data_IF_911649811411
#
_entry.id   IF_911649811411
#
_cell.length_a   1.000
_cell.length_b   1.000
_cell.length_c   1.000
_cell.angle_alpha   90.00
_cell.angle_beta   90.00
_cell.angle_gamma   90.00
#
_symmetry.space_group_name_H-M   'P 1'
#
loop_
_entity.id
_entity.type
_entity.pdbx_description
1 polymer ?
#
# COMPACT_ATOMS: atom_id res chain seq x y z
N UNK A 1 -6.51 -30.97 19.18
CA UNK A 1 -6.66 -30.28 20.52
C UNK A 1 -7.54 -30.09 21.23
N UNK A 2 -8.30 -30.03 22.22
CA UNK A 2 -9.42 -30.23 22.91
C UNK A 2 -9.79 -28.44 23.06
N UNK A 3 -10.66 -27.64 22.19
CA UNK A 3 -10.65 -26.45 22.28
C UNK A 3 -10.77 -26.02 23.75
N UNK A 4 -10.68 -24.83 23.84
CA UNK A 4 -10.48 -24.76 25.28
C UNK A 4 -12.04 -23.30 25.60
N UNK A 5 -12.86 -23.75 24.51
CA UNK A 5 -14.40 -23.16 24.25
C UNK A 5 -15.45 -24.12 24.36
N UNK A 6 -16.32 -23.98 24.50
CA UNK A 6 -17.59 -25.13 24.29
C UNK A 6 -17.91 -25.54 22.77
N UNK A 7 -18.23 -26.46 22.62
CA UNK A 7 -18.64 -26.61 21.59
C UNK A 7 -19.59 -25.73 20.65
N UNK A 8 -20.84 -25.46 21.18
CA UNK A 8 -21.52 -24.49 20.77
C UNK A 8 -21.47 -23.36 20.43
N UNK A 9 -20.10 -22.77 21.09
CA UNK A 9 -19.40 -21.30 21.11
C UNK A 9 -18.79 -21.55 19.81
N UNK A 10 -18.01 -22.70 19.88
CA UNK A 10 -17.09 -22.64 18.51
C UNK A 10 -17.92 -22.85 17.33
N UNK A 11 -19.09 -24.16 16.94
CA UNK A 11 -20.34 -23.63 16.13
C UNK A 11 -21.14 -22.20 15.93
N UNK A 12 -20.98 -21.58 16.71
CA UNK A 12 -21.59 -20.56 16.54
C UNK A 12 -20.96 -19.16 15.79
N UNK A 13 -18.83 -19.41 15.76
CA UNK A 13 -18.24 -18.69 15.76
C UNK A 13 -17.85 -19.10 14.03
N UNK A 14 -17.90 -20.45 14.28
CA UNK A 14 -18.01 -20.74 12.85
C UNK A 14 -19.00 -20.60 11.71
N UNK A 15 -20.57 -20.31 12.09
CA UNK A 15 -21.28 -19.48 11.62
C UNK A 15 -21.22 -18.47 10.99
N UNK A 16 -20.66 -17.28 12.26
CA UNK A 16 -20.57 -16.50 11.65
C UNK A 16 -19.71 -16.03 10.84
N UNK A 17 -18.08 -16.42 10.70
CA UNK A 17 -17.35 -16.63 9.87
C UNK A 17 -18.01 -17.24 7.99
N UNK A 18 -18.76 -18.05 8.28
CA UNK A 18 -19.19 -18.39 6.74
C UNK A 18 -20.31 -17.44 6.69
N UNK A 19 -20.93 -16.46 7.49
CA UNK A 19 -22.25 -14.91 7.12
C UNK A 19 -21.04 -14.25 6.48
N UNK A 20 -19.88 -14.55 7.06
CA UNK A 20 -18.97 -12.85 6.60
C UNK A 20 -18.42 -13.37 4.86
N UNK A 21 -18.12 -14.55 4.79
CA UNK A 21 -17.72 -15.48 3.60
C UNK A 21 -18.74 -15.19 2.79
N UNK A 22 -19.89 -15.48 2.71
CA UNK A 22 -20.89 -14.99 2.10
C UNK A 22 -21.38 -13.86 1.72
N UNK A 23 -21.28 -12.78 2.79
CA UNK A 23 -21.38 -11.45 2.54
C UNK A 23 -19.93 -11.19 1.89
N UNK A 24 -19.16 -11.55 1.44
CA UNK A 24 -17.94 -11.25 0.80
C UNK A 24 -17.30 -9.67 1.61
N UNK A 25 -17.29 -9.79 3.02
CA UNK A 25 -16.61 -9.13 4.47
C UNK A 25 -14.50 -9.66 4.79
N UNK A 26 -14.23 -9.12 3.83
CA UNK A 26 -12.77 -8.85 4.10
C UNK A 26 -12.56 -8.52 5.78
N UNK A 27 -11.94 -9.28 7.05
CA UNK A 27 -11.76 -9.21 8.03
C UNK A 27 -10.53 -8.96 8.54
N UNK A 28 -10.40 -8.41 9.04
CA UNK A 28 -8.71 -8.50 9.86
C UNK A 28 -8.83 -8.15 11.56
N UNK A 29 -8.59 -9.70 11.77
CA UNK A 29 -8.21 -9.70 13.18
C UNK A 29 -6.89 -9.41 13.72
N UNK A 30 -6.43 -8.22 14.55
CA UNK A 30 -5.05 -7.90 15.15
C UNK A 30 -5.13 -8.07 16.42
N UNK A 31 -4.08 -9.19 17.04
CA UNK A 31 -3.51 -9.39 18.11
C UNK A 31 -2.14 -8.52 18.82
N UNK A 32 -2.48 -7.35 19.60
CA UNK A 32 -1.06 -6.80 20.17
C UNK A 32 -1.25 -6.92 21.47
N UNK A 33 -0.06 -7.33 22.10
CA UNK A 33 0.04 -6.94 23.54
C UNK A 33 1.22 -7.25 23.69
N UNK A 34 1.39 -7.35 25.27
CA UNK A 34 2.82 -7.44 25.98
C UNK A 34 2.61 -9.12 26.47
N UNK A 35 4.11 -9.87 27.00
CA UNK A 35 4.19 -11.37 27.24
C UNK A 35 4.11 -12.62 26.00
N UNK A 36 5.08 -11.95 24.82
CA UNK A 36 5.07 -12.50 24.02
C UNK A 36 4.47 -14.28 24.05
N UNK A 37 5.20 -14.84 24.51
CA UNK A 37 4.62 -16.80 24.17
C UNK A 37 3.22 -16.81 24.69
N UNK A 38 3.15 -16.32 25.83
CA UNK A 38 1.46 -16.83 26.62
C UNK A 38 0.34 -16.18 25.25
N UNK A 39 0.82 -14.79 24.68
CA UNK A 39 -0.17 -14.36 23.56
C UNK A 39 -0.17 -15.44 22.56
N UNK A 40 1.24 -15.55 21.85
CA UNK A 40 0.81 -16.65 20.63
C UNK A 40 -0.09 -17.53 21.37
N UNK A 41 0.30 -18.43 22.42
CA UNK A 41 -0.63 -19.82 22.88
C UNK A 41 -1.76 -18.91 22.90
N UNK A 42 -2.09 -17.87 23.39
CA UNK A 42 -3.92 -17.55 23.22
C UNK A 42 -4.43 -17.54 21.60
N UNK A 43 -3.57 -16.65 20.95
CA UNK A 43 -3.92 -16.66 19.27
C UNK A 43 -4.17 -18.45 18.95
N UNK A 44 -3.00 -19.14 18.68
CA UNK A 44 -3.30 -20.32 18.75
C UNK A 44 -4.68 -20.98 18.73
N UNK A 45 -4.78 -20.55 20.06
CA UNK A 45 -6.47 -21.32 20.52
C UNK A 45 -7.28 -20.84 20.13
N UNK A 46 -7.50 -19.49 19.20
CA UNK A 46 -8.26 -18.96 19.01
C UNK A 46 -8.38 -19.08 17.16
N UNK A 47 -7.37 -18.99 16.38
CA UNK A 47 -7.20 -19.55 15.69
C UNK A 47 -7.45 -21.13 14.78
N UNK A 48 -7.37 -21.98 15.98
CA UNK A 48 -8.15 -23.53 15.92
C UNK A 48 -9.94 -23.28 16.24
N UNK A 49 -10.25 -22.04 16.37
CA UNK A 49 -11.67 -22.25 16.37
C UNK A 49 -12.37 -22.30 15.04
N UNK A 50 -11.97 -21.54 14.32
CA UNK A 50 -12.38 -20.99 12.39
C UNK A 50 -11.79 -22.34 11.89
N UNK A 51 -12.47 -22.45 10.80
CA UNK A 51 -12.62 -23.27 9.70
C UNK A 51 -11.13 -22.85 8.71
N UNK A 52 -10.22 -23.43 8.55
CA UNK A 52 -8.74 -23.34 8.27
C UNK A 52 -8.83 -22.57 6.69
N UNK A 53 -10.01 -22.75 5.74
CA UNK A 53 -9.93 -22.45 4.54
C UNK A 53 -10.52 -21.36 4.42
N UNK A 54 -11.14 -20.87 5.37
CA UNK A 54 -11.57 -19.79 5.28
C UNK A 54 -10.86 -18.33 6.23
N UNK A 55 -9.60 -18.68 6.93
CA UNK A 55 -8.21 -17.84 7.81
C UNK A 55 -7.01 -17.76 7.08
N UNK A 56 -6.48 -16.83 7.18
CA UNK A 56 -5.05 -17.16 7.03
C UNK A 56 -4.41 -16.20 8.18
N UNK A 57 -3.50 -16.89 8.54
CA UNK A 57 -2.61 -16.42 10.12
C UNK A 57 -1.33 -15.80 9.66
N UNK A 58 -0.96 -14.84 10.05
CA UNK A 58 0.24 -13.79 9.60
C UNK A 58 1.03 -13.92 11.35
N UNK A 59 2.42 -14.30 11.22
CA UNK A 59 3.04 -13.20 12.31
C UNK A 59 4.02 -12.42 11.82
N UNK A 60 4.13 -11.03 12.28
CA UNK A 60 5.01 -10.44 11.57
C UNK A 60 6.46 -10.32 12.02
N UNK A 61 7.12 -11.20 12.29
CA UNK A 61 8.53 -11.64 12.63
C UNK A 61 9.42 -10.49 11.69
N UNK A 62 10.25 -9.76 11.99
CA UNK A 62 11.22 -9.00 11.02
C UNK A 62 10.48 -8.85 9.23
N UNK A 63 9.78 -7.69 9.15
CA UNK A 63 9.43 -7.91 7.68
C UNK A 63 10.40 -6.89 7.07
N UNK A 64 10.55 -7.45 6.26
CA UNK A 64 11.61 -6.61 5.54
C UNK A 64 11.22 -6.05 4.63
N UNK A 65 9.75 -5.71 4.37
CA UNK A 65 9.11 -4.91 3.52
C UNK A 65 8.70 -3.83 3.99
N UNK A 66 8.65 -2.81 3.50
CA UNK A 66 7.55 -1.35 4.11
C UNK A 66 6.58 -2.17 4.60
N UNK A 67 5.74 -1.44 5.60
CA UNK A 67 5.14 -1.93 6.64
C UNK A 67 3.43 -2.20 6.22
N UNK A 68 3.26 -0.87 5.35
CA UNK A 68 1.63 -0.86 4.46
C UNK A 68 1.78 -1.87 3.29
N UNK A 69 2.83 -1.87 2.47
CA UNK A 69 3.30 -2.75 1.79
C UNK A 69 2.60 -4.22 2.04
N UNK A 70 3.48 -4.63 3.22
CA UNK A 70 3.44 -5.86 3.79
C UNK A 70 1.78 -6.31 4.20
N UNK A 71 1.36 -5.06 4.60
CA UNK A 71 0.01 -5.55 5.31
C UNK A 71 -1.25 -5.70 4.19
N UNK A 72 -1.14 -4.74 3.35
CA UNK A 72 -1.68 -5.00 1.71
C UNK A 72 -1.56 -5.98 1.09
N UNK A 73 -0.08 -6.66 0.88
CA UNK A 73 -0.14 -7.76 0.12
C UNK A 73 -0.66 -9.50 1.15
N UNK A 74 -0.64 -8.91 2.22
CA UNK A 74 -1.09 -10.51 3.38
C UNK A 74 -2.83 -10.27 4.12
N UNK A 75 -3.19 -9.15 3.77
CA UNK A 75 -4.84 -8.93 3.82
C UNK A 75 -5.49 -9.63 2.79
N UNK A 76 -6.22 -11.00 3.24
CA UNK A 76 -7.23 -11.84 2.42
C UNK A 76 -7.95 -11.09 1.70
N UNK A 77 -8.79 -12.08 0.58
CA UNK A 77 -9.22 -11.36 -0.59
C UNK A 77 -10.68 -11.34 0.23
N UNK A 78 -11.32 -10.47 -0.44
CA UNK A 78 -12.86 -10.74 0.20
C UNK A 78 -13.54 -11.91 0.70
N UNK A 79 -14.50 -11.96 1.81
CA UNK A 79 -14.63 -13.19 2.25
C UNK A 79 -13.93 -14.38 2.95
N UNK A 80 -12.95 -13.32 3.51
CA UNK A 80 -11.55 -14.40 4.06
C UNK A 80 -11.51 -13.61 5.59
N UNK A 81 -10.82 -14.22 6.50
CA UNK A 81 -10.44 -13.79 7.74
C UNK A 81 -9.08 -13.74 7.48
N UNK A 82 -8.15 -12.18 7.94
CA UNK A 82 -6.77 -12.61 8.58
C UNK A 82 -6.19 -12.14 9.43
N UNK A 83 -6.01 -13.33 10.39
CA UNK A 83 -5.59 -13.14 11.55
C UNK A 83 -3.82 -12.73 11.58
N UNK A 84 -3.32 -12.08 12.46
CA UNK A 84 -2.07 -11.06 12.83
C UNK A 84 -1.47 -11.11 14.07
N UNK A 85 -1.14 -12.20 14.33
CA UNK A 85 -0.09 -11.95 15.57
C UNK A 85 1.14 -11.34 15.98
N UNK A 86 0.57 -10.18 16.11
CA UNK A 86 1.49 -8.81 15.55
C UNK A 86 1.22 -8.30 14.42
N UNK A 87 0.89 -6.98 14.63
CA UNK A 87 0.55 -6.03 13.53
C UNK A 87 1.41 -4.91 13.26
N UNK A 88 1.00 -4.07 12.30
CA UNK A 88 1.69 -2.77 12.49
C UNK A 88 1.83 -1.96 13.64
N UNK A 89 1.40 -2.31 14.48
CA UNK A 89 1.76 -1.50 16.01
C UNK A 89 2.91 -1.77 16.74
N UNK A 90 3.25 -3.09 16.65
CA UNK A 90 4.83 -3.84 16.97
C UNK A 90 5.92 -3.29 16.02
N UNK A 91 5.35 -2.92 15.06
CA UNK A 91 6.46 -1.95 14.40
C UNK A 91 6.53 -0.36 15.22
N UNK A 92 5.43 0.15 15.17
CA UNK A 92 5.45 1.58 15.64
C UNK A 92 6.09 1.84 17.02
N UNK A 93 5.51 0.48 17.71
CA UNK A 93 6.18 0.87 19.41
C UNK A 93 7.80 0.01 19.53
N UNK A 94 7.93 -0.14 18.61
CA UNK A 94 9.60 -0.25 18.42
C UNK A 94 10.89 0.68 17.89
N UNK A 95 9.62 1.53 17.25
CA UNK A 95 10.44 2.83 16.72
C UNK A 95 10.46 3.79 17.52
N UNK A 96 11.27 4.68 17.33
CA UNK A 96 11.53 6.04 17.74
C UNK A 96 10.68 6.95 18.45
N UNK A 97 10.94 7.28 19.33
CA UNK A 97 9.92 8.52 20.52
C UNK A 97 8.90 9.41 19.32
N UNK A 98 10.40 9.94 18.68
CA UNK A 98 10.16 11.11 17.79
C UNK A 98 9.15 10.84 16.17
N UNK A 99 9.13 9.51 16.28
CA UNK A 99 8.43 9.17 14.85
C UNK A 99 7.03 8.59 15.29
N UNK A 100 6.58 8.40 16.30
CA UNK A 100 5.65 8.22 17.13
C UNK A 100 4.40 8.56 16.82
N UNK A 101 4.28 9.89 17.02
CA UNK A 101 2.90 10.61 16.08
C UNK A 101 2.82 10.41 14.50
N UNK A 102 3.56 10.80 14.43
CA UNK A 102 3.99 10.11 12.52
C UNK A 102 3.18 9.24 12.35
N UNK A 103 3.75 8.05 12.81
CA UNK A 103 3.63 6.57 12.87
C UNK A 103 2.17 6.36 13.05
N UNK A 104 1.17 6.88 14.23
CA UNK A 104 0.11 6.77 14.94
C UNK A 104 -1.06 7.59 13.86
N UNK A 105 -0.33 8.53 12.97
CA UNK A 105 -1.55 9.18 12.20
C UNK A 105 -1.14 8.59 11.07
N UNK A 106 0.00 7.80 10.81
CA UNK A 106 0.30 6.86 9.46
C UNK A 106 -0.85 5.58 9.86
N UNK A 107 -1.12 4.81 10.72
CA UNK A 107 -2.05 3.69 11.18
C UNK A 107 -3.27 3.80 10.69
N UNK A 108 -3.40 5.50 11.81
CA UNK A 108 -4.86 5.56 11.65
C UNK A 108 -5.34 6.24 10.03
N UNK A 109 -4.53 6.43 9.19
CA UNK A 109 -4.64 6.45 8.02
C UNK A 109 -5.19 5.21 6.79
N UNK A 110 -4.16 4.17 7.48
CA UNK A 110 -4.42 2.62 6.90
C UNK A 110 -5.73 2.27 7.55
N UNK A 111 -6.03 2.41 8.70
CA UNK A 111 -7.38 1.53 9.04
C UNK A 111 -8.46 2.52 8.51
N UNK A 112 -8.45 3.69 8.33
CA UNK A 112 -9.67 4.14 7.37
C UNK A 112 -9.61 3.85 6.23
N UNK A 113 -8.23 3.33 5.18
CA UNK A 113 -8.19 3.20 4.20
C UNK A 113 -8.78 1.81 3.78
N UNK A 114 -8.45 0.75 4.73
CA UNK A 114 -9.12 -0.69 4.62
C UNK A 114 -10.41 -0.40 4.79
N UNK A 115 -11.28 0.39 5.90
CA UNK A 115 -12.80 0.25 6.00
C UNK A 115 -13.49 0.81 4.81
N UNK A 116 -12.79 1.93 4.20
CA UNK A 116 -13.32 2.49 2.67
C UNK A 116 -12.90 1.71 1.93
N UNK A 117 -12.30 0.85 1.70
CA UNK A 117 -11.84 -0.56 0.58
C UNK A 117 -12.73 -1.57 1.17
N UNK A 118 -13.33 -1.68 1.99
CA UNK A 118 -14.37 -2.95 2.25
C UNK A 118 -13.51 -3.74 3.69
N UNK A 119 -12.90 -3.18 4.00
CA UNK A 119 -12.07 -4.91 5.30
C UNK A 119 -12.10 -3.74 6.78
N UNK A 120 -12.59 -4.66 7.32
CA UNK A 120 -13.03 -4.63 8.64
C UNK A 120 -11.86 -4.82 9.37
N UNK A 121 -11.48 -4.15 10.58
CA UNK A 121 -10.30 -4.63 11.57
C UNK A 121 -11.04 -4.55 12.65
N UNK A 122 -10.52 -5.70 13.32
CA UNK A 122 -10.94 -5.98 15.08
C UNK A 122 -9.45 -5.83 15.60
N UNK A 123 -9.46 -5.45 16.27
CA UNK A 123 -8.17 -4.64 16.88
C UNK A 123 -8.06 -5.52 18.61
N UNK A 124 -7.45 -6.04 19.51
CA UNK A 124 -7.28 -7.29 20.33
C UNK A 124 -5.89 -6.67 20.79
N UNK A 125 -6.02 -5.78 22.06
CA UNK A 125 -4.90 -5.82 23.21
C UNK A 125 -4.95 -6.46 24.16
N UNK A 126 -3.74 -7.28 24.21
CA UNK A 126 -3.75 -8.54 25.73
C UNK A 126 -3.18 -7.69 26.84
N UNK A 127 -3.69 -7.33 27.60
CA UNK A 127 -2.80 -6.42 28.79
C UNK A 127 -2.07 -7.47 29.65
N UNK A 128 -1.03 -7.42 29.89
CA UNK A 128 0.00 -8.58 30.90
C UNK A 128 -0.03 -7.67 31.97
N UNK A 129 -0.23 -8.60 33.12
CA UNK A 129 0.01 -8.12 34.69
C UNK A 129 0.62 -9.20 35.03
N UNK A 130 1.84 -9.04 35.31
CA UNK A 130 3.13 -9.76 35.88
C UNK A 130 2.63 -10.80 37.00
N UNK A 131 1.97 -9.99 38.37
CA UNK A 131 0.99 -10.75 39.36
C UNK A 131 0.29 -11.77 39.26
N UNK A 132 -0.45 -11.23 38.50
CA UNK A 132 -1.79 -11.93 37.58
C UNK A 132 -1.19 -13.20 37.12
N UNK A 133 -0.56 -12.94 35.98
CA UNK A 133 0.44 -14.22 34.99
C UNK A 133 1.02 -15.29 35.88
N UNK A 134 1.87 -14.34 36.56
CA UNK A 134 2.13 -15.92 37.49
C UNK A 134 1.76 -16.21 38.50
N UNK A 135 0.68 -16.32 39.00
CA UNK A 135 -0.32 -16.90 39.40
C UNK A 135 -1.18 -18.01 38.62
N UNK A 136 -0.92 -17.43 37.69
CA UNK A 136 -2.03 -18.30 36.53
C UNK A 136 -1.19 -19.00 35.83
N UNK A 137 -0.02 -19.55 36.10
CA UNK A 137 1.83 -19.92 35.38
C UNK A 137 1.37 -20.91 34.88
N UNK A 138 0.75 -22.28 35.81
CA UNK A 138 -0.02 -23.54 35.62
C UNK A 138 -0.73 -23.99 34.54
N UNK A 139 -1.63 -22.78 34.27
CA UNK A 139 -3.02 -22.97 33.15
C UNK A 139 -2.02 -22.80 31.84
N UNK A 140 -1.03 -22.56 31.50
CA UNK A 140 -0.46 -22.00 30.16
C UNK A 140 0.01 -23.47 29.74
N UNK A 141 0.51 -24.11 28.59
CA UNK A 141 0.79 -25.18 28.05
C UNK A 141 2.09 -25.20 28.72
N UNK A 142 3.18 -25.92 28.77
CA UNK A 142 4.32 -25.90 28.68
C UNK A 142 5.47 -26.43 27.43
N UNK A 143 6.30 -25.63 26.70
CA UNK A 143 7.22 -26.50 26.31
C UNK A 143 7.38 -27.65 25.92
N UNK A 144 7.49 -28.06 24.61
CA UNK A 144 7.81 -29.85 24.66
C UNK A 144 9.18 -29.76 25.25
N UNK A 145 10.40 -29.13 25.13
CA UNK A 145 11.39 -29.54 26.25
C UNK A 145 11.72 -29.37 27.68
N UNK A 146 10.70 -28.70 28.13
CA UNK A 146 10.43 -28.62 29.66
C UNK A 146 11.66 -27.76 30.01
N UNK A 147 12.26 -27.36 29.55
CA UNK A 147 13.12 -26.25 29.78
C UNK A 147 13.08 -24.73 29.52
N UNK A 148 11.90 -24.68 28.40
CA UNK A 148 11.45 -23.37 28.33
C UNK A 148 10.02 -22.65 28.81
N UNK A 149 9.92 -22.91 29.90
CA UNK A 149 8.54 -22.21 30.71
C UNK A 149 8.20 -20.97 29.75
N UNK A 150 7.13 -21.02 29.33
CA UNK A 150 6.60 -19.97 29.03
C UNK A 150 6.50 -18.24 29.45
N UNK A 151 7.55 -18.48 30.66
CA UNK A 151 7.99 -17.73 32.01
C UNK A 151 9.67 -17.63 31.68
N UNK A 152 10.21 -18.59 31.84
CA UNK A 152 11.81 -18.73 32.26
C UNK A 152 11.97 -17.97 30.67
N UNK A 153 11.42 -17.76 29.85
CA UNK A 153 11.89 -16.75 28.34
C UNK A 153 11.74 -15.45 28.68
N UNK A 154 11.23 -15.16 29.65
CA UNK A 154 11.41 -13.84 29.76
C UNK A 154 12.71 -13.14 30.32
N UNK A 155 13.78 -13.73 30.30
CA UNK A 155 15.10 -13.28 30.54
C UNK A 155 15.34 -12.78 29.12
N UNK A 156 14.88 -13.18 27.79
CA UNK A 156 15.25 -12.84 26.82
C UNK A 156 13.87 -11.94 25.79
N UNK A 157 13.00 -12.16 26.48
CA UNK A 157 12.28 -10.95 26.06
C UNK A 157 12.93 -10.26 26.14
N UNK A 158 14.06 -9.40 25.87
CA UNK A 158 14.06 -7.94 25.27
C UNK A 158 12.08 -7.28 25.23
N UNK A 159 11.83 -7.36 26.37
CA UNK A 159 10.46 -6.79 26.33
C UNK A 159 10.40 -5.18 25.70
N UNK A 160 9.87 -5.00 25.11
CA UNK A 160 9.71 -3.70 24.75
C UNK A 160 9.49 -2.71 25.89
N UNK A 161 10.94 -2.13 26.42
CA UNK A 161 11.26 -1.24 27.59
C UNK A 161 10.45 0.21 27.00
N UNK A 162 9.43 -0.11 26.14
CA UNK A 162 8.46 1.05 26.15
C UNK A 162 7.36 1.29 27.30
N UNK A 163 7.93 2.25 27.79
CA UNK A 163 6.76 3.00 28.74
C UNK A 163 5.65 2.77 28.89
N UNK A 164 4.83 2.25 29.89
CA UNK A 164 3.37 2.10 29.62
C UNK A 164 2.64 3.76 29.02
N UNK A 165 3.14 4.47 29.25
CA UNK A 165 2.70 5.91 28.40
C UNK A 165 2.61 5.60 27.29
N UNK A 166 3.77 5.31 26.56
CA UNK A 166 3.76 4.54 24.78
C UNK A 166 2.67 3.97 24.55
N UNK A 167 2.29 2.88 25.25
CA UNK A 167 1.42 1.88 24.82
C UNK A 167 -0.23 2.76 24.90
N UNK A 168 0.17 3.33 26.54
CA UNK A 168 -1.42 4.13 26.25
C UNK A 168 -1.95 5.08 25.54
N UNK A 169 -0.70 5.62 25.08
CA UNK A 169 -0.67 7.05 24.13
C UNK A 169 -1.23 6.29 23.18
N UNK A 170 -0.51 5.35 22.30
CA UNK A 170 -1.08 4.91 21.32
C UNK A 170 -2.00 4.10 21.44
N UNK A 171 -2.33 3.51 21.95
CA UNK A 171 -4.41 3.00 22.84
C UNK A 171 -4.92 3.95 22.24
N UNK A 172 -5.18 5.03 23.31
CA UNK A 172 -5.71 6.45 22.97
C UNK A 172 -6.35 6.96 21.59
N UNK A 173 -4.57 7.24 20.86
CA UNK A 173 -4.76 7.88 20.07
C UNK A 173 -5.10 6.92 18.12
N UNK A 174 -5.14 5.98 18.76
CA UNK A 174 -5.52 4.88 17.57
C UNK A 174 -6.62 4.24 17.97
N UNK A 175 -7.65 4.48 18.67
CA UNK A 175 -9.17 3.95 19.13
C UNK A 175 -10.24 4.67 18.17
N UNK A 176 -10.25 4.48 17.11
CA UNK A 176 -10.61 5.39 15.95
C UNK A 176 -12.58 4.58 16.05
N UNK A 177 -13.57 5.63 15.13
CA UNK A 177 -14.38 4.87 14.84
C UNK A 177 -14.47 4.10 13.47
N UNK A 178 -13.24 3.58 12.86
CA UNK A 178 -13.09 2.77 12.10
C UNK A 178 -12.74 1.30 12.37
N UNK A 179 -11.85 1.93 13.43
CA UNK A 179 -11.24 0.22 14.00
C UNK A 179 -10.97 0.84 15.64
N UNK A 180 -12.10 0.19 16.49
CA UNK A 180 -11.87 0.23 17.86
C UNK A 180 -10.67 -0.65 18.57
N UNK A 181 -10.26 -0.44 19.68
CA UNK A 181 -9.52 -1.08 20.59
C UNK A 181 -10.70 -2.01 21.41
N UNK A 182 -9.93 -3.33 21.42
CA UNK A 182 -10.66 -4.20 22.58
C UNK A 182 -9.73 -4.13 23.84
N UNK A 183 -9.48 -4.34 25.01
CA UNK A 183 -8.44 -4.70 26.18
C UNK A 183 -9.03 -5.41 26.53
N UNK A 184 -7.87 -6.83 26.71
CA UNK A 184 -8.41 -7.96 27.69
C UNK A 184 -7.36 -8.36 28.60
N UNK A 185 -7.88 -8.21 30.29
CA UNK A 185 -6.24 -8.71 30.95
C UNK A 185 -6.49 -10.20 30.66
N UNK A 186 -4.80 -10.26 30.54
CA UNK A 186 -4.45 -11.72 30.34
C UNK A 186 -4.66 -12.38 32.18
N UNK A 187 -5.04 -13.76 32.48
CA UNK A 187 -5.24 -14.04 33.67
C UNK A 187 -5.02 -15.98 33.29
N UNK A 188 -6.28 -16.29 33.84
CA UNK A 188 -6.41 -17.87 33.51
C UNK A 188 -6.24 -18.06 32.00
N UNK A 189 -5.77 -18.90 31.45
CA UNK A 189 -5.35 -19.36 30.15
C UNK A 189 -6.65 -19.22 29.67
N UNK A 190 -7.68 -20.42 30.37
CA UNK A 190 -8.36 -20.78 29.91
C UNK A 190 -9.97 -19.66 29.82
N UNK A 191 -9.93 -18.90 31.06
CA UNK A 191 -10.72 -17.48 30.83
C UNK A 191 -10.34 -16.55 29.92
N UNK A 192 -9.11 -16.16 29.51
CA UNK A 192 -8.94 -15.67 28.43
C UNK A 192 -9.07 -15.97 27.29
N UNK A 193 -8.83 -17.27 27.20
CA UNK A 193 -9.53 -17.17 25.68
C UNK A 193 -11.14 -17.41 24.93
N UNK A 194 -12.04 -17.87 26.42
CA UNK A 194 -13.27 -17.39 26.29
C UNK A 194 -14.09 -16.30 26.01
N UNK A 195 -12.90 -15.60 27.08
CA UNK A 195 -13.37 -13.83 26.52
C UNK A 195 -13.01 -13.21 25.23
N UNK A 196 -12.03 -13.86 24.32
CA UNK A 196 -11.35 -13.04 22.98
C UNK A 196 -12.86 -13.67 22.00
N UNK A 197 -12.89 -15.29 22.24
CA UNK A 197 -14.21 -15.57 21.55
C UNK A 197 -15.69 -15.17 21.85
N UNK A 198 -16.03 -15.07 22.85
CA UNK A 198 -17.09 -13.96 22.98
C UNK A 198 -17.17 -12.47 22.68
N UNK A 199 -16.06 -11.96 22.68
CA UNK A 199 -15.60 -10.77 21.89
C UNK A 199 -15.89 -11.13 20.54
N UNK A 200 -14.89 -11.65 20.31
CA UNK A 200 -15.27 -11.92 18.53
C UNK A 200 -16.38 -12.14 18.16
N UNK A 201 -17.39 -12.80 18.95
CA UNK A 201 -19.06 -13.03 18.10
C UNK A 201 -19.75 -11.95 18.48
N UNK A 202 -19.24 -11.09 19.27
CA UNK A 202 -19.76 -9.69 19.57
C UNK A 202 -19.09 -9.17 18.16
N UNK A 203 -18.46 -8.80 18.03
CA UNK A 203 -18.45 -7.80 17.09
C UNK A 203 -18.30 -8.16 15.67
N UNK A 204 -18.29 -9.95 15.19
CA UNK A 204 -18.84 -10.27 14.27
C UNK A 204 -20.53 -9.82 13.74
N UNK A 205 -21.15 -10.22 14.63
CA UNK A 205 -22.79 -9.81 14.61
C UNK A 205 -22.80 -8.08 14.87
N UNK A 206 -21.80 -7.50 15.21
CA UNK A 206 -22.21 -6.35 14.83
C UNK A 206 -22.00 -5.62 13.24
N UNK A 207 -20.50 -6.20 12.98
CA UNK A 207 -19.96 -6.22 11.29
C UNK A 207 -21.34 -6.35 10.75
N UNK A 208 -22.43 -7.40 10.75
CA UNK A 208 -23.25 -8.18 10.24
C UNK A 208 -24.62 -6.94 10.09
N UNK A 209 -24.47 -6.52 11.10
CA UNK A 209 -25.41 -5.21 11.53
C UNK A 209 -25.21 -3.88 10.85
N UNK A 210 -23.87 -3.41 10.90
CA UNK A 210 -23.91 -2.22 10.43
C UNK A 210 -23.52 -1.75 9.04
N UNK A 211 -24.56 -0.81 8.87
CA UNK A 211 -23.81 -0.19 7.16
C UNK A 211 -22.26 0.36 7.34
N UNK A 212 -21.50 -0.03 6.27
CA UNK A 212 -20.59 1.57 5.88
C UNK A 212 -20.70 2.51 5.03
N UNK A 213 -20.27 3.52 5.87
CA UNK A 213 -20.11 4.87 5.17
C UNK A 213 -18.62 5.19 4.99
N UNK A 214 -18.28 4.96 3.62
CA UNK A 214 -16.98 5.21 3.36
C UNK A 214 -17.37 6.95 2.97
N UNK A 215 -15.66 7.35 3.79
CA UNK A 215 -15.37 8.78 3.45
C UNK A 215 -14.49 9.68 3.22
N UNK A 216 -14.53 10.98 2.89
CA UNK A 216 -13.43 11.28 2.21
C UNK A 216 -12.13 11.26 2.78
N UNK A 217 -10.93 10.98 2.54
CA UNK A 217 -9.86 11.11 2.40
C UNK A 217 -9.26 12.75 2.58
N UNK A 218 -8.60 13.13 3.91
CA UNK A 218 -7.89 14.22 3.77
C UNK A 218 -6.65 14.29 2.96
N UNK A 219 -6.05 15.34 2.23
CA UNK A 219 -5.05 15.76 1.71
C UNK A 219 -3.86 16.55 2.51
N UNK A 220 -2.68 16.42 3.15
CA UNK A 220 -1.72 16.55 4.02
C UNK A 220 -1.12 17.58 3.29
N UNK A 221 -0.73 17.68 1.92
CA UNK A 221 0.46 17.97 1.43
C UNK A 221 0.01 18.40 0.00
N UNK A 222 0.42 19.56 -0.66
CA UNK A 222 -0.07 19.83 -2.32
C UNK A 222 1.04 20.69 -2.60
N UNK A 223 1.54 20.41 -3.47
CA UNK A 223 2.91 21.30 -4.21
C UNK A 223 2.10 21.77 -5.18
N UNK A 224 2.18 22.69 -5.80
CA UNK A 224 2.23 23.41 -7.18
C UNK A 224 1.73 22.58 -8.00
N UNK A 225 1.09 22.73 -8.82
CA UNK A 225 0.77 22.23 -10.61
C UNK A 225 1.94 22.29 -11.22
N UNK A 226 2.55 21.45 -11.53
CA UNK A 226 3.81 21.95 -12.61
C UNK A 226 3.40 21.81 -14.19
N UNK A 227 2.33 21.12 -14.70
CA UNK A 227 1.68 21.73 -15.74
C UNK A 227 1.01 23.33 -16.33
N UNK A 228 1.17 23.83 -15.56
CA UNK A 228 1.30 25.71 -15.19
C UNK A 228 2.32 26.23 -15.79
N UNK A 229 3.25 25.79 -16.18
CA UNK A 229 4.68 26.22 -16.32
C UNK A 229 5.32 25.51 -17.63
N UNK A 230 4.32 24.72 -18.36
CA UNK A 230 4.88 24.02 -19.60
C UNK A 230 5.14 25.10 -20.69
N UNK A 231 6.39 24.82 -21.86
CA UNK A 231 6.15 25.80 -22.54
C UNK A 231 6.41 24.52 -23.66
N UNK A 232 5.61 24.58 -24.53
CA UNK A 232 5.21 23.29 -25.86
C UNK A 232 6.37 24.15 -26.85
N UNK A 233 7.00 25.29 -26.99
CA UNK A 233 8.00 25.84 -27.70
C UNK A 233 9.17 24.67 -27.64
N UNK A 234 9.64 23.99 -26.83
CA UNK A 234 10.70 23.70 -26.42
C UNK A 234 11.11 22.41 -27.56
N UNK A 235 11.94 22.66 -27.78
CA UNK A 235 12.10 21.38 -29.08
C UNK A 235 13.63 20.90 -28.98
N UNK A 236 14.25 20.07 -29.43
CA UNK A 236 15.67 19.43 -29.70
C UNK A 236 16.41 18.96 -30.97
N UNK A 237 16.82 19.67 -31.14
CA UNK A 237 18.60 19.08 -32.35
C UNK A 237 18.60 17.71 -32.12
N UNK A 238 18.80 16.91 -33.65
CA UNK A 238 19.23 15.96 -33.29
C UNK A 238 20.39 15.56 -32.98
N UNK A 239 21.27 16.42 -33.42
CA UNK A 239 22.51 16.47 -32.50
C UNK A 239 23.20 16.80 -31.13
N UNK A 240 22.14 17.58 -30.52
CA UNK A 240 22.08 17.84 -28.82
C UNK A 240 21.41 16.83 -28.48
N UNK A 241 20.44 15.84 -29.31
CA UNK A 241 20.09 14.91 -28.43
C UNK A 241 20.44 13.52 -28.39
N UNK A 242 21.49 13.10 -29.01
CA UNK A 242 21.92 11.99 -29.45
C UNK A 242 23.25 12.10 -28.37
N UNK A 243 23.99 13.28 -28.39
CA UNK A 243 25.07 13.34 -27.75
C UNK A 243 24.74 13.48 -25.96
N UNK A 244 23.49 14.13 -25.50
CA UNK A 244 22.73 14.18 -23.89
C UNK A 244 22.24 12.70 -24.02
N UNK A 245 21.61 11.96 -24.28
CA UNK A 245 21.25 10.89 -24.66
C UNK A 245 21.96 9.44 -23.92
N UNK A 246 22.98 9.71 -25.21
CA UNK A 246 24.64 9.07 -24.49
C UNK A 246 25.46 9.20 -22.94
N UNK A 247 25.53 10.53 -22.77
CA UNK A 247 25.93 11.04 -21.55
C UNK A 247 24.60 10.80 -20.07
N UNK A 248 23.09 11.00 -20.85
CA UNK A 248 22.79 10.30 -19.46
C UNK A 248 22.02 9.15 -19.13
N UNK A 249 22.38 8.29 -20.57
CA UNK A 249 21.97 7.05 -20.52
C UNK A 249 23.58 6.00 -19.29
N UNK A 250 24.87 6.80 -19.68
CA UNK A 250 25.65 6.07 -19.00
C UNK A 250 26.06 6.66 -17.55
N UNK A 251 25.33 7.91 -17.49
CA UNK A 251 25.24 8.74 -15.96
C UNK A 251 23.99 7.60 -15.23
N UNK A 252 22.82 7.08 -15.91
CA UNK A 252 22.00 6.40 -14.84
C UNK A 252 22.29 4.98 -14.83
N UNK A 253 22.99 4.10 -16.41
CA UNK A 253 23.34 3.10 -15.25
C UNK A 253 24.84 3.12 -14.40
N UNK A 254 25.73 3.70 -14.34
CA UNK A 254 26.28 4.04 -13.19
C UNK A 254 25.63 4.30 -11.95
N UNK A 255 24.58 5.49 -11.55
CA UNK A 255 23.60 5.35 -10.67
C UNK A 255 22.77 3.65 -10.21
N UNK A 256 22.40 3.56 -11.03
CA UNK A 256 21.76 2.00 -10.88
C UNK A 256 22.36 1.14 -10.08
N UNK A 257 23.86 1.13 -10.32
CA UNK A 257 25.20 0.04 -9.43
C UNK A 257 24.88 1.05 -8.06
N UNK A 258 25.01 2.22 -8.04
CA UNK A 258 25.03 2.49 -7.03
C UNK A 258 23.57 1.92 -6.02
N UNK A 259 22.50 2.58 -6.97
CA UNK A 259 20.99 2.38 -5.82
C UNK A 259 21.00 0.79 -6.07
N UNK A 260 21.62 -0.06 -6.35
CA UNK A 260 21.57 -1.94 -6.11
C UNK A 260 22.53 -2.06 -4.95
N UNK A 261 23.47 -1.02 -4.39
CA UNK A 261 24.06 -1.12 -3.40
C UNK A 261 23.49 -0.70 -2.00
N UNK A 262 22.48 0.11 -2.10
CA UNK A 262 21.82 0.94 -0.89
C UNK A 262 20.26 0.07 -0.70
N UNK A 263 20.37 0.49 0.32
CA UNK A 263 18.66 0.49 1.13
C UNK A 263 17.82 0.78 0.43
N UNK A 264 18.01 1.83 -0.41
CA UNK A 264 16.66 2.94 -1.27
C UNK A 264 16.14 1.83 -2.47
N UNK A 265 14.81 2.05 -2.80
CA UNK A 265 14.15 1.91 -3.75
C UNK A 265 13.46 2.77 -4.91
N UNK A 266 13.52 2.55 -6.40
CA UNK A 266 12.81 3.72 -7.28
C UNK A 266 11.72 3.10 -7.86
N UNK A 267 10.80 3.98 -8.05
CA UNK A 267 9.32 4.03 -8.45
C UNK A 267 9.45 4.83 -9.17
N UNK A 268 9.07 4.39 -10.94
CA UNK A 268 8.73 5.56 -11.46
C UNK A 268 7.08 5.82 -12.39
N UNK A 269 6.51 6.23 -12.35
CA UNK A 269 5.16 6.57 -13.42
C UNK A 269 5.07 7.27 -13.61
N UNK A 270 4.82 6.60 -15.02
CA UNK A 270 4.10 6.96 -16.49
C UNK A 270 2.63 7.18 -16.56
N UNK A 271 2.10 8.51 -16.59
CA UNK A 271 1.11 8.92 -17.03
C UNK A 271 1.03 10.20 -18.35
N UNK A 272 -0.02 10.42 -19.15
CA UNK A 272 -0.14 11.26 -20.23
C UNK A 272 -0.78 11.08 -20.94
N UNK A 273 -0.84 11.69 -22.26
CA UNK A 273 -2.27 11.61 -22.90
C UNK A 273 -2.01 10.73 -23.90
N UNK A 274 -2.78 9.58 -24.61
CA UNK A 274 -2.70 8.92 -25.45
C UNK A 274 -2.11 9.71 -26.08
N UNK A 275 -0.86 8.84 -27.54
CA UNK A 275 -0.07 8.85 -28.33
C UNK A 275 0.88 10.12 -27.49
N UNK A 276 1.13 10.58 -26.74
CA UNK A 276 1.89 11.59 -25.94
C UNK A 276 3.43 11.08 -26.03
N UNK A 277 3.85 9.60 -25.95
CA UNK A 277 4.76 8.91 -26.16
C UNK A 277 5.83 8.46 -25.04
N UNK A 278 5.02 7.99 -23.97
CA UNK A 278 5.04 7.42 -22.79
C UNK A 278 5.91 5.94 -22.96
N UNK A 279 5.67 5.21 -23.81
CA UNK A 279 6.72 4.10 -24.24
C UNK A 279 7.99 4.25 -24.88
N UNK A 280 8.21 5.51 -25.68
CA UNK A 280 8.94 5.90 -26.26
C UNK A 280 9.86 6.42 -24.88
N UNK A 281 9.42 7.29 -23.94
CA UNK A 281 10.50 7.86 -23.22
C UNK A 281 10.61 6.40 -22.31
N UNK A 282 10.00 5.42 -21.82
CA UNK A 282 9.97 4.29 -21.15
C UNK A 282 11.19 3.56 -21.84
N UNK A 283 10.94 3.54 -23.09
CA UNK A 283 12.00 2.61 -23.55
C UNK A 283 13.51 3.23 -23.86
N UNK A 284 13.99 4.63 -23.76
CA UNK A 284 15.03 5.50 -23.42
C UNK A 284 15.38 5.06 -22.06
N UNK A 285 14.83 5.11 -20.69
CA UNK A 285 15.18 4.37 -19.64
C UNK A 285 15.76 2.99 -19.67
N UNK A 286 14.82 2.54 -20.72
CA UNK A 286 15.55 1.04 -19.79
C UNK A 286 16.62 0.53 -20.86
N UNK A 287 16.39 1.34 -21.93
CA UNK A 287 18.07 1.00 -22.31
C UNK A 287 19.48 1.25 -22.06
N UNK A 288 19.33 2.15 -20.77
CA UNK A 288 20.45 3.15 -19.69
C UNK A 288 20.48 1.24 -19.21
N UNK A 289 19.63 0.97 -18.72
CA UNK A 289 19.33 -0.08 -17.33
C UNK A 289 19.83 -1.63 -17.13
N UNK A 290 20.68 -2.34 -16.69
CA UNK A 290 20.76 -4.06 -16.69
C UNK A 290 19.33 -3.91 -16.11
N UNK A 291 18.88 -5.44 -17.18
CA UNK A 291 17.31 -5.75 -16.84
C UNK A 291 17.06 -6.10 -15.67
N UNK A 292 18.11 -6.67 -14.78
CA UNK A 292 18.27 -7.38 -13.69
C UNK A 292 17.61 -6.08 -12.50
N UNK A 293 18.51 -5.06 -12.98
CA UNK A 293 17.93 -4.41 -11.83
C UNK A 293 16.62 -3.03 -11.83
N UNK A 294 15.61 -3.70 -12.60
CA UNK A 294 14.30 -2.99 -12.92
C UNK A 294 13.67 -4.06 -13.81
N UNK A 295 11.85 -3.93 -13.21
CA UNK A 295 11.01 -4.28 -13.93
C UNK A 295 10.33 -3.38 -14.30
N UNK A 296 9.37 -3.09 -15.52
CA UNK A 296 8.15 -2.62 -16.48
C UNK A 296 6.93 -3.17 -15.97
N UNK A 297 6.12 -2.52 -15.60
CA UNK A 297 4.61 -2.66 -15.38
C UNK A 297 3.76 -2.06 -16.21
N UNK A 298 3.24 -2.57 -16.81
CA UNK A 298 1.85 -2.00 -17.53
C UNK A 298 0.92 -2.26 -17.48
N UNK A 299 0.01 -1.53 -16.62
CA UNK A 299 -1.15 -1.76 -15.89
C UNK A 299 -2.42 -1.76 -16.82
N UNK A 300 -3.11 -3.12 -16.78
CA UNK A 300 -4.10 -3.36 -17.46
C UNK A 300 -5.73 -3.15 -16.72
N UNK A 301 -6.83 -3.27 -17.05
CA UNK A 301 -8.30 -3.34 -16.52
C UNK A 301 -7.73 -4.84 -15.06
N UNK A 302 -8.18 -4.33 -14.04
CA UNK A 302 -7.79 -5.48 -12.83
C UNK A 302 -8.64 -6.85 -13.13
N UNK A 303 -7.83 -7.67 -12.63
CA UNK A 303 -8.10 -9.33 -12.89
C UNK A 303 -9.33 -9.35 -11.75
N UNK A 304 -9.82 -10.43 -11.69
CA UNK A 304 -10.54 -11.20 -10.66
C UNK A 304 -10.24 -11.34 -9.60
N UNK A 305 -9.04 -11.54 -9.62
CA UNK A 305 -7.75 -11.81 -8.13
C UNK A 305 -8.03 -10.75 -7.62
N UNK A 306 -7.51 -9.43 -8.33
CA UNK A 306 -6.99 -8.18 -8.52
C UNK A 306 -8.48 -7.31 -7.69
N UNK A 307 -9.73 -7.67 -8.55
CA UNK A 307 -11.44 -7.21 -7.62
C UNK A 307 -11.52 -7.31 -6.25
N UNK A 308 -10.55 -8.73 -6.09
CA UNK A 308 -11.17 -9.57 -4.58
C UNK A 308 -10.66 -8.50 -3.58
N UNK A 309 -9.27 -7.93 -3.90
CA UNK A 309 -8.78 -7.24 -2.92
C UNK A 309 -8.79 -5.69 -3.11
N UNK A 310 -8.26 -4.60 -1.92
CA UNK A 310 -8.22 -3.42 -2.26
C UNK A 310 -7.76 -2.71 -3.48
N UNK A 311 -8.11 -1.22 -3.72
CA UNK A 311 -7.94 -0.99 -4.82
C UNK A 311 -5.88 -0.56 -4.71
N UNK A 312 -5.12 -0.68 -4.22
CA UNK A 312 -3.76 -0.52 -3.81
C UNK A 312 -3.03 -1.89 -3.82
N UNK A 313 -3.82 -3.15 -3.37
CA UNK A 313 -3.25 -4.20 -3.55
C UNK A 313 -2.59 -4.34 -4.58
N UNK A 314 -2.82 -4.47 -5.61
CA UNK A 314 -2.31 -4.95 -7.12
C UNK A 314 -0.84 -4.37 -7.69
N UNK A 315 -1.13 -2.78 -7.06
CA UNK A 315 0.16 -2.09 -6.88
C UNK A 315 1.41 -2.53 -5.92
N UNK A 316 0.70 -2.83 -4.66
CA UNK A 316 2.08 -3.12 -3.61
C UNK A 316 2.53 -4.47 -4.39
N UNK A 317 1.99 -5.38 -4.88
CA UNK A 317 2.34 -6.23 -5.09
C UNK A 317 4.19 -5.85 -5.84
N UNK A 318 4.29 -4.57 -6.92
CA UNK A 318 4.96 -4.48 -7.84
C UNK A 318 6.02 -2.90 -7.42
N UNK A 319 5.59 -3.02 -6.39
CA UNK A 319 6.54 -2.25 -5.64
C UNK A 319 8.22 -3.10 -5.18
N UNK A 320 9.22 -2.05 -5.93
CA UNK A 320 10.43 -2.81 -5.78
C UNK A 320 10.98 -3.17 -4.62
N UNK A 321 11.77 -4.48 -4.60
CA UNK A 321 12.96 -4.65 -3.01
C UNK A 321 13.79 -3.65 -2.97
N UNK A 322 14.83 -3.39 -2.04
CA UNK A 322 15.87 -2.36 -2.20
C UNK A 322 16.98 -2.55 -3.39
N UNK A 323 17.39 -1.34 -4.15
CA UNK A 323 18.21 -1.55 -4.65
C UNK A 323 17.85 -1.79 -6.12
N UNK A 324 16.45 -1.82 -6.91
CA UNK A 324 15.81 -2.36 -7.72
C UNK A 324 14.40 -1.05 -8.01
N UNK A 325 14.56 -0.69 -9.42
CA UNK A 325 13.78 0.23 -10.25
C UNK A 325 12.18 -0.70 -10.73
N UNK A 326 11.18 -0.09 -10.26
CA UNK A 326 9.70 -0.43 -10.88
C UNK A 326 9.48 0.87 -11.26
N UNK A 327 8.90 0.49 -13.02
CA UNK A 327 8.57 1.60 -13.91
C UNK A 327 7.29 0.90 -14.02
N UNK A 328 6.31 1.94 -14.02
CA UNK A 328 4.59 1.73 -14.40
C UNK A 328 4.15 2.50 -15.32
N UNK A 329 3.83 1.74 -16.61
CA UNK A 329 3.09 2.44 -18.26
C UNK A 329 1.95 2.52 -17.42
N UNK A 330 0.80 3.20 -17.08
CA UNK A 330 -0.52 3.81 -16.65
C UNK A 330 0.12 3.26 -15.02
N UNK A 331 -1.02 3.36 -13.75
CA UNK A 331 -0.89 3.18 -12.77
C UNK A 331 -2.16 3.28 -12.05
N UNK A 332 -1.58 3.60 -10.15
CA UNK A 332 -2.94 3.54 -9.42
C UNK A 332 -3.77 4.92 -9.88
N UNK A 333 -2.89 6.11 -10.35
CA UNK A 333 -4.06 6.87 -11.05
C UNK A 333 -4.90 7.04 -12.18
N UNK A 334 -4.97 5.44 -12.54
CA UNK A 334 -6.17 5.47 -13.12
C UNK A 334 -7.53 5.88 -12.34
N UNK A 335 -7.69 5.51 -11.17
CA UNK A 335 -8.67 5.51 -10.65
C UNK A 335 -8.99 7.09 -10.38
N UNK A 336 -8.13 8.31 -11.07
CA UNK A 336 -8.45 9.90 -10.52
C UNK A 336 -8.58 9.92 -12.08
N UNK A 337 -8.54 9.40 -13.14
CA UNK A 337 -8.74 9.81 -14.33
C UNK A 337 -9.53 8.75 -14.93
N UNK A 338 -9.63 7.99 -16.11
CA UNK A 338 -10.36 6.91 -16.80
C UNK A 338 -11.36 6.23 -15.66
N UNK A 339 -11.15 5.70 -14.71
CA UNK A 339 -12.25 5.16 -13.64
C UNK A 339 -13.32 6.28 -13.48
N UNK A 340 -13.24 7.40 -13.05
CA UNK A 340 -14.37 8.16 -12.55
C UNK A 340 -15.40 8.90 -14.52
N UNK A 341 -14.49 8.94 -15.55
CA UNK A 341 -14.56 9.53 -16.51
C UNK A 341 -15.83 8.71 -17.46
N UNK A 342 -15.37 6.80 -17.61
CA UNK A 342 -16.29 5.76 -17.74
C UNK A 342 -16.95 5.06 -17.09
N UNK A 343 -16.77 6.19 -15.23
CA UNK A 343 -17.68 5.02 -14.59
C UNK A 343 -17.74 3.80 -14.31
N UNK A 344 -16.19 3.58 -13.87
CA UNK A 344 -15.70 2.50 -13.27
C UNK A 344 -15.24 2.37 -11.82
N UNK A 345 -15.76 3.62 -11.33
CA UNK A 345 -15.63 3.72 -10.25
C UNK A 345 -16.61 4.76 -9.36
N UNK A 346 -17.25 4.78 -8.31
CA UNK A 346 -18.19 5.38 -7.41
C UNK A 346 -17.78 6.84 -7.29
N UNK A 347 -18.32 7.78 -7.16
CA UNK A 347 -18.08 9.72 -6.66
C UNK A 347 -17.19 9.32 -5.55
N UNK A 348 -17.95 8.48 -4.20
CA UNK A 348 -17.21 8.19 -3.24
C UNK A 348 -15.61 7.22 -3.24
N UNK A 349 -15.58 6.87 -4.20
CA UNK A 349 -14.28 6.20 -4.73
C UNK A 349 -13.19 7.09 -5.26
N UNK A 350 -13.71 7.88 -6.27
CA UNK A 350 -13.19 8.88 -6.75
C UNK A 350 -12.69 9.81 -5.35
N UNK A 351 -13.30 10.38 -4.51
CA UNK A 351 -13.51 11.84 -3.82
C UNK A 351 -12.70 11.43 -2.43
N UNK A 352 -11.85 9.65 -2.19
CA UNK A 352 -11.11 9.43 -1.31
C UNK A 352 -9.47 9.22 -2.23
N UNK A 353 -9.78 8.87 -3.55
CA UNK A 353 -8.66 8.65 -3.90
C UNK A 353 -7.28 9.13 -3.83
N UNK A 354 -7.10 10.31 -4.04
CA UNK A 354 -5.92 11.01 -4.13
C UNK A 354 -5.76 11.50 -2.23
N UNK A 355 -6.05 11.13 -1.55
CA UNK A 355 -5.72 10.96 0.00
C UNK A 355 -5.08 9.54 0.09
N UNK A 356 -5.72 8.57 -0.39
CA UNK A 356 -5.07 7.09 -0.46
C UNK A 356 -4.31 7.18 -1.12
N UNK A 357 -3.92 7.24 -2.11
CA UNK A 357 -2.48 7.90 -2.86
C UNK A 357 -1.57 8.35 -2.64
N UNK A 358 -1.68 9.28 -1.78
CA UNK A 358 -0.71 10.33 -1.11
C UNK A 358 -0.40 9.22 0.65
N UNK A 359 -0.91 9.22 1.34
CA UNK A 359 -1.10 8.03 1.93
C UNK A 359 0.09 6.59 1.88
N UNK A 360 -0.32 6.02 0.59
CA UNK A 360 0.34 4.72 0.11
C UNK A 360 1.57 5.46 -0.42
N UNK A 361 2.12 6.18 -1.14
CA UNK A 361 2.93 6.87 -1.66
C UNK A 361 3.81 7.56 -0.47
N UNK A 362 3.30 8.08 0.96
CA UNK A 362 4.13 8.74 1.83
C UNK A 362 4.59 7.72 2.44
N UNK A 363 4.02 6.75 2.87
CA UNK A 363 4.47 5.47 3.38
C UNK A 363 5.85 4.69 3.07
N UNK A 364 5.59 4.59 1.65
CA UNK A 364 6.90 4.04 0.78
C UNK A 364 7.62 4.87 0.88
N UNK A 365 7.53 5.95 1.03
CA UNK A 365 8.55 7.01 0.47
C UNK A 365 9.44 6.80 2.29
N UNK A 366 8.73 7.28 3.09
CA UNK A 366 9.54 6.86 4.86
C UNK A 366 10.23 5.66 4.97
N UNK A 367 9.85 4.23 3.75
CA UNK A 367 10.56 3.23 3.90
C UNK A 367 11.08 3.58 3.05
N UNK A 368 12.42 4.47 2.58
CA UNK A 368 13.45 4.62 1.54
C UNK A 368 12.86 4.26 -0.28
N UNK A 369 11.30 4.24 -0.27
CA UNK A 369 11.17 4.06 -1.83
C UNK A 369 11.55 5.76 -2.64
N UNK A 370 11.73 5.88 -3.26
CA UNK A 370 12.64 7.13 -4.00
C UNK A 370 11.45 7.07 -5.57
N UNK A 371 10.49 7.82 -5.26
CA UNK A 371 9.18 8.66 -6.62
C UNK A 371 9.78 9.54 -7.01
N UNK A 372 9.09 9.08 -8.61
CA UNK A 372 9.35 10.28 -10.02
C UNK A 372 8.45 9.61 -10.55
N UNK A 373 7.35 11.06 -10.75
CA UNK A 373 5.82 10.54 -11.71
C UNK A 373 6.17 11.30 -12.75
N UNK A 374 5.64 10.93 -13.85
CA UNK A 374 5.51 11.72 -15.48
C UNK A 374 4.32 11.63 -15.89
N UNK A 375 4.21 13.39 -15.79
CA UNK A 375 2.58 13.34 -16.73
C UNK A 375 3.30 13.83 -18.33
N UNK A 376 3.14 13.58 -19.53
CA UNK A 376 3.96 13.54 -20.55
C UNK A 376 2.66 14.00 -21.74
N UNK A 377 3.36 15.47 -21.82
CA UNK A 377 1.85 16.56 -22.45
C UNK A 377 2.25 16.45 -23.50
N UNK A 378 1.38 17.12 -24.10
CA UNK A 378 1.03 17.27 -25.43
C UNK A 378 0.35 18.39 -25.70
N UNK A 379 -0.46 19.17 -26.85
CA UNK A 379 -1.13 19.59 -27.58
C UNK A 379 -1.99 18.83 -27.81
N UNK A 380 -3.34 19.33 -28.04
CA UNK A 380 -4.53 18.44 -28.25
C UNK A 380 -3.97 19.07 -29.77
N UNK A 381 -3.74 19.47 -30.71
CA UNK A 381 -3.72 19.62 -31.98
C UNK A 381 -2.28 18.60 -32.42
N UNK A 382 -1.38 18.43 -31.58
CA UNK A 382 -0.42 17.34 -31.65
C UNK A 382 -0.73 15.86 -31.14
N UNK A 383 -1.51 15.73 -31.12
CA UNK A 383 -2.19 14.15 -31.12
C UNK A 383 -3.12 14.21 -31.94
N UNK A 384 -3.80 14.85 -32.58
CA UNK A 384 -4.51 14.99 -34.13
C UNK A 384 -3.26 14.65 -34.81
N UNK A 385 -2.14 14.91 -34.98
CA UNK A 385 -1.40 14.60 -35.67
C UNK A 385 -0.84 13.32 -35.54
N UNK A 386 -0.90 13.23 -34.16
CA UNK A 386 0.01 11.62 -34.06
C UNK A 386 -1.06 10.72 -34.73
N UNK A 387 -2.16 10.32 -34.42
CA UNK A 387 -3.31 9.19 -34.77
C UNK A 387 -3.31 9.66 -35.46
N UNK A 388 -3.28 10.52 -36.67
CA UNK A 388 -3.15 10.51 -38.44
C UNK A 388 -1.70 10.08 -39.00
N UNK A 389 -0.50 10.51 -38.61
CA UNK A 389 0.19 9.56 -38.78
C UNK A 389 0.80 7.91 -38.44
N UNK A 390 -0.18 7.43 -37.46
CA UNK A 390 -0.12 6.22 -36.83
C UNK A 390 -1.30 5.51 -37.52
N UNK A 391 -2.54 5.81 -38.10
CA UNK A 391 -3.18 5.60 -39.25
C UNK A 391 -2.98 5.57 -40.28
N UNK A 392 -1.55 6.26 -40.66
CA UNK A 392 -1.25 5.72 -41.80
C UNK A 392 0.25 5.15 -42.25
N UNK A 393 0.35 4.81 -41.13
CA UNK A 393 1.92 3.81 -40.83
C UNK A 393 1.34 2.05 -40.46
N UNK A 394 1.42 1.26 -41.50
CA UNK A 394 1.05 0.32 -41.07
C UNK A 394 1.62 -0.74 -40.29
N UNK A 395 2.96 -0.49 -39.60
CA UNK A 395 3.46 -0.46 -38.55
C UNK A 395 3.19 -0.41 -37.43
N UNK A 396 2.48 0.85 -37.46
CA UNK A 396 2.04 1.46 -36.14
C UNK A 396 -0.03 1.74 -36.27
N UNK A 397 -0.64 1.06 -36.94
CA UNK A 397 -2.09 0.51 -37.39
C UNK A 397 -2.58 0.10 -35.64
N UNK A 398 -1.68 -0.92 -35.15
CA UNK A 398 -1.99 -1.42 -34.39
C UNK A 398 -2.34 -0.80 -32.80
N UNK A 399 -1.74 0.51 -32.80
CA UNK A 399 -1.44 1.36 -31.53
C UNK A 399 -2.87 2.67 -31.42
N UNK A 400 -3.84 2.37 -32.65
CA UNK A 400 -4.52 2.58 -32.40
C UNK A 400 -6.14 2.18 -32.02
N UNK A 401 -7.37 2.44 -31.76
CA UNK A 401 -8.28 1.83 -31.41
C UNK A 401 -9.69 2.68 -31.41
N UNK A 402 -10.81 2.26 -31.35
CA UNK A 402 -11.96 3.10 -31.47
C UNK A 402 -11.79 3.86 -30.15
N UNK A 403 -11.48 3.16 -29.09
CA UNK A 403 -11.47 3.99 -27.67
C UNK A 403 -10.70 5.24 -27.47
N UNK A 404 -9.47 5.17 -28.48
CA UNK A 404 -8.44 6.28 -28.39
C UNK A 404 -9.47 7.82 -29.44
N UNK A 405 -9.85 7.23 -30.42
CA UNK A 405 -11.00 8.46 -31.06
C UNK A 405 -12.01 8.98 -29.86
N UNK A 406 -12.50 7.78 -29.02
CA UNK A 406 -13.55 8.36 -28.31
C UNK A 406 -13.12 8.96 -26.68
N UNK A 407 -12.27 8.52 -26.12
CA UNK A 407 -11.27 9.26 -25.37
C UNK A 407 -10.81 10.93 -25.92
N UNK A 408 -10.22 11.45 -27.22
CA UNK A 408 -9.83 12.39 -27.66
C UNK A 408 -11.43 13.58 -27.54
N UNK A 409 -12.51 12.71 -27.85
CA UNK A 409 -13.67 13.60 -28.18
C UNK A 409 -13.62 14.06 -26.46
N UNK A 410 -13.19 13.61 -25.75
CA UNK A 410 -13.59 13.82 -24.23
C UNK A 410 -12.21 14.42 -23.46
N UNK A 411 -11.28 15.32 -24.76
CA UNK A 411 -10.47 16.13 -24.18
C UNK A 411 -10.73 16.95 -22.62
N UNK A 412 -11.74 17.41 -22.84
CA UNK A 412 -11.70 19.23 -22.10
C UNK A 412 -12.35 18.07 -21.11
N UNK A 413 -12.76 17.22 -20.60
CA UNK A 413 -13.26 16.26 -19.59
C UNK A 413 -12.19 16.10 -18.77
N UNK A 414 -11.28 15.00 -19.41
CA UNK A 414 -10.10 14.27 -19.15
C UNK A 414 -9.24 15.81 -18.22
N UNK A 415 -8.84 16.79 -19.24
CA UNK A 415 -8.14 17.82 -18.72
C UNK A 415 -8.26 18.58 -17.67
N UNK A 416 -9.63 18.58 -17.10
CA UNK A 416 -10.18 18.73 -15.50
C UNK A 416 -9.33 17.83 -14.53
N UNK A 417 -9.76 16.30 -14.68
CA UNK A 417 -8.90 15.30 -13.79
C UNK A 417 -7.73 15.40 -13.62
N UNK A 418 -7.32 15.20 -14.72
CA UNK A 418 -5.46 15.71 -14.98
C UNK A 418 -5.14 16.66 -13.82
N UNK A 419 -5.57 17.71 -13.93
CA UNK A 419 -5.21 18.86 -13.82
C UNK A 419 -5.62 18.54 -11.67
N UNK A 420 -6.66 18.10 -11.28
CA UNK A 420 -7.58 17.73 -10.21
C UNK A 420 -6.18 16.81 -9.71
N UNK A 421 -5.75 15.54 -10.25
CA UNK A 421 -5.13 14.73 -10.10
C UNK A 421 -3.73 15.34 -9.88
N UNK A 422 -2.83 15.78 -10.67
CA UNK A 422 -1.77 16.20 -10.52
C UNK A 422 -1.55 17.15 -9.00
N UNK A 423 -2.81 18.20 -8.61
CA UNK A 423 -3.04 19.47 -7.96
C UNK A 423 -2.80 18.59 -6.45
N UNK A 424 -3.53 17.30 -6.42
CA UNK A 424 -3.95 17.30 -4.96
C UNK A 424 -2.96 15.74 -4.69
N UNK A 425 -2.05 15.44 -5.43
CA UNK A 425 -0.97 14.52 -5.24
C UNK A 425 0.48 15.02 -5.86
N UNK A 426 0.90 15.94 -5.65
CA UNK A 426 1.86 16.70 -6.25
C UNK A 426 2.83 17.05 -5.10
N UNK A 427 3.58 16.39 -4.12
CA UNK A 427 4.16 16.16 -2.57
C UNK A 427 5.81 16.72 -2.96
N UNK A 428 6.12 17.01 -1.59
CA UNK A 428 7.48 17.39 -1.85
C UNK A 428 8.72 15.50 -1.64
N UNK A 429 7.58 14.40 -1.56
CA UNK A 429 8.29 13.26 -1.16
C UNK A 429 8.12 11.95 -2.41
N UNK A 430 7.29 12.76 -3.45
CA UNK A 430 6.63 12.05 -4.68
C UNK A 430 5.76 12.88 -5.35
N UNK A 431 7.09 14.10 -6.25
CA UNK A 431 6.79 14.81 -7.13
C UNK A 431 6.09 14.49 -8.23
N UNK A 432 5.17 15.17 -8.66
CA UNK A 432 5.06 15.27 -10.11
C UNK A 432 5.75 16.09 -11.19
N UNK A 433 6.34 15.28 -12.67
CA UNK A 433 6.79 15.95 -13.31
C UNK A 433 6.31 15.99 -14.46
N UNK A 434 5.68 17.33 -14.78
CA UNK A 434 5.13 17.78 -16.52
C UNK A 434 6.42 17.99 -17.20
N UNK A 435 6.31 16.90 -18.39
CA UNK A 435 7.30 16.76 -19.37
C UNK A 435 6.63 17.37 -20.83
N UNK A 436 7.18 18.94 -21.89
CA UNK A 436 6.80 19.09 -22.92
C UNK A 436 7.50 17.94 -23.77
N UNK A 437 6.25 16.61 -24.52
CA UNK A 437 6.59 16.22 -25.29
C UNK A 437 6.12 16.59 -26.52
N UNK A 438 5.92 17.53 -26.93
CA UNK A 438 5.52 17.82 -27.96
C UNK A 438 6.93 17.64 -29.33
N UNK A 439 7.58 17.63 -28.98
CA UNK A 439 9.04 17.37 -29.35
C UNK A 439 9.53 15.80 -28.33
N UNK A 440 9.70 15.19 -29.03
CA UNK A 440 9.57 13.43 -28.65
C UNK A 440 11.16 13.55 -28.18
N UNK A 441 12.14 14.49 -28.40
CA UNK A 441 13.95 14.22 -28.36
C UNK A 441 13.59 14.85 -26.96
N UNK A 442 13.40 16.04 -27.05
CA UNK A 442 13.31 16.99 -25.60
C UNK A 442 12.70 15.94 -24.47
N UNK A 443 11.56 15.63 -24.81
CA UNK A 443 10.50 15.28 -23.75
C UNK A 443 11.65 13.69 -23.26
N UNK A 444 12.07 12.89 -24.06
CA UNK A 444 13.13 11.94 -23.42
C UNK A 444 14.07 12.40 -22.73
N UNK A 445 14.50 13.43 -23.30
CA UNK A 445 16.11 13.69 -22.21
C UNK A 445 15.63 14.35 -21.40
N UNK A 446 14.52 15.26 -20.87
CA UNK A 446 13.70 16.00 -19.72
C UNK A 446 13.62 14.51 -18.76
N UNK A 447 12.97 13.44 -19.14
CA UNK A 447 12.53 12.41 -18.24
C UNK A 447 13.86 11.63 -17.75
N UNK A 448 15.06 11.76 -18.91
CA UNK A 448 16.40 11.15 -18.47
C UNK A 448 16.92 11.87 -17.21
N UNK A 449 17.12 13.36 -17.37
CA UNK A 449 17.96 14.22 -16.87
C UNK A 449 17.49 14.30 -15.40
N UNK A 450 15.49 14.39 -15.36
CA UNK A 450 15.15 14.17 -14.13
C UNK A 450 15.62 12.71 -13.30
N UNK A 451 15.56 11.97 -13.42
CA UNK A 451 15.64 10.31 -12.91
C UNK A 451 16.79 10.61 -12.30
N UNK A 452 18.19 10.91 -13.21
CA UNK A 452 19.39 11.15 -13.15
C UNK A 452 20.01 12.01 -11.87
N UNK A 453 19.07 12.93 -11.89
CA UNK A 453 19.38 14.22 -10.66
C UNK A 453 19.09 13.65 -9.33
N UNK A 454 17.57 13.46 -9.54
CA UNK A 454 16.74 12.29 -8.06
C UNK A 454 17.86 11.41 -7.85
N UNK A 455 18.08 11.13 -9.10
CA UNK A 455 19.38 9.74 -8.00
C UNK A 455 20.20 10.13 -7.52
N UNK A 456 21.07 11.12 -7.58
CA UNK A 456 22.25 11.80 -7.86
C UNK A 456 21.72 12.61 -6.10
N UNK A 457 21.01 13.01 -6.23
CA UNK A 457 20.05 13.84 -5.16
C UNK A 457 19.75 12.86 -3.66
N UNK A 458 19.49 11.69 -4.15
CA UNK A 458 19.36 10.70 -2.91
C UNK A 458 19.88 9.72 -2.76
N UNK A 459 21.37 9.92 -3.84
CA UNK A 459 22.05 8.34 -3.72
C UNK A 459 23.57 9.25 -3.33
N UNK A 460 24.11 10.36 -3.25
CA UNK A 460 25.32 11.17 -2.54
C UNK A 460 24.76 11.63 -0.92
#
# INVERSE_FOLDING_TARGET
MDLLISKEKATTLTQLEHDLADRKMATVILFEGEGGMAMSHIVNQIVAIFEPRNIKYHCVSNAKLPWIQYCLLNIAPKGTISIFDRGWYTGILSDKESNLSHNINLANSFERYLYNNGVNVIKIFLNFDEDKLKKHKKSYPVTLDGEDDVFNDLGHIKEFNVSKNKISNLLDQTNSKYATWDIIDMGDYKDTVKKIADLIEFRFNDLLKMPRHPEKFDIIEACPNPREKLDFTKTMSKDDYEKKLAKLQKKLAELQIKLAKSDKAMVLVFEGWDAAGKGGCIKRVTQALNPRGYKTFPVPAPTTEEKSHTHLWRFAKSIPDPGKIAIFDRSWYGRMMVEPIEGFCSELEYSRAAGEINLFESSLAKDHVIFVKFWIDITNEEQLKRFNDRAADPLKQWKLTDEDWRNREKWDVYEKYVNSMIKQTNTSYAPWVAVECVDKRYGRIKVLQTIVDTLKKELD
#
